data_IF_800099348110
#
_entry.id   IF_800099348110
#
_cell.length_a   1.000
_cell.length_b   1.000
_cell.length_c   1.000
_cell.angle_alpha   90.00
_cell.angle_beta   90.00
_cell.angle_gamma   90.00
#
_symmetry.space_group_name_H-M   'P 1'
#
loop_
_entity.id
_entity.type
_entity.pdbx_description
1 polymer ?
#
# COMPACT_ATOMS: atom_id res chain seq x y z
N UNK A 1 -2.02 15.58 -11.44
CA UNK A 1 -1.41 14.83 -10.29
C UNK A 1 -0.27 14.23 -11.02
N UNK A 2 1.25 14.25 -10.35
CA UNK A 2 2.39 13.81 -10.37
C UNK A 2 2.25 12.38 -9.66
N UNK A 3 3.18 11.27 -9.72
CA UNK A 3 3.28 10.12 -9.10
C UNK A 3 4.78 10.08 -9.14
N UNK A 4 5.28 9.98 -8.10
CA UNK A 4 6.99 9.48 -8.06
C UNK A 4 7.26 8.71 -7.45
N UNK A 5 8.14 7.64 -7.99
CA UNK A 5 9.04 6.75 -7.17
C UNK A 5 10.20 6.72 -7.32
N UNK A 6 10.65 5.88 -5.90
CA UNK A 6 11.51 5.81 -5.35
C UNK A 6 12.24 4.30 -4.91
N UNK A 7 13.18 3.72 -5.22
CA UNK A 7 13.45 2.42 -5.55
C UNK A 7 15.14 2.78 -4.71
N UNK A 8 14.53 1.31 -2.90
CA UNK A 8 15.40 1.49 -2.18
C UNK A 8 15.01 0.12 -1.58
N UNK A 9 16.86 -0.78 -1.88
CA UNK A 9 17.23 -1.85 -2.10
C UNK A 9 17.40 -2.52 -0.38
N UNK A 10 16.75 -3.15 0.46
CA UNK A 10 16.88 -3.95 1.18
C UNK A 10 17.97 -5.04 1.53
N UNK A 11 18.88 -5.20 2.29
CA UNK A 11 19.87 -6.27 2.04
C UNK A 11 19.01 -7.23 2.55
N UNK A 12 17.95 -7.63 2.59
CA UNK A 12 17.67 -9.10 2.96
C UNK A 12 17.21 -9.47 2.66
N UNK A 13 17.13 -9.67 0.91
CA UNK A 13 16.67 -10.14 -0.92
C UNK A 13 15.19 -9.63 -0.76
N UNK A 14 15.00 -8.11 -0.27
CA UNK A 14 13.42 -7.45 -0.01
C UNK A 14 13.62 -6.31 -0.83
N UNK A 15 13.00 -6.00 -2.08
CA UNK A 15 13.44 -5.18 -2.35
C UNK A 15 11.69 -3.85 -1.50
N UNK A 16 12.67 -2.65 -1.80
CA UNK A 16 11.17 -1.59 -1.24
C UNK A 16 11.45 -0.31 -2.15
N UNK A 17 10.01 0.06 -2.29
CA UNK A 17 9.78 1.12 -3.21
C UNK A 17 8.85 2.22 -2.65
N UNK A 18 8.91 3.27 -2.63
CA UNK A 18 8.55 4.56 -2.28
C UNK A 18 7.66 5.07 -3.63
N UNK A 19 6.32 5.31 -2.63
CA UNK A 19 5.53 6.68 -4.11
C UNK A 19 5.28 7.08 -3.18
N UNK A 20 5.27 8.63 -4.06
CA UNK A 20 4.77 10.25 -3.58
C UNK A 20 3.58 10.37 -4.48
N UNK A 21 2.35 10.83 -4.24
CA UNK A 21 1.69 11.83 -4.83
C UNK A 21 1.71 13.08 -4.67
N UNK A 22 1.58 13.93 -5.40
CA UNK A 22 1.49 15.31 -5.50
C UNK A 22 0.53 16.09 -6.48
N UNK A 23 -0.12 16.70 -5.54
CA UNK A 23 -1.06 18.02 -6.16
C UNK A 23 -0.89 19.53 -6.32
N UNK A 24 -0.49 20.27 -7.39
CA UNK A 24 0.33 21.40 -6.94
C UNK A 24 1.53 21.65 -6.02
N UNK A 25 2.33 20.59 -6.62
CA UNK A 25 4.37 20.34 -5.88
C UNK A 25 3.77 20.12 -4.23
N UNK A 26 2.70 20.20 -4.10
CA UNK A 26 2.42 19.33 -2.46
C UNK A 26 2.60 18.33 -2.31
N UNK A 27 3.56 17.35 -1.59
CA UNK A 27 3.35 15.67 -1.79
C UNK A 27 2.13 15.67 -0.52
N UNK A 28 0.94 15.25 -1.35
CA UNK A 28 -0.32 14.91 -0.51
C UNK A 28 -0.56 13.27 -0.15
N UNK A 29 0.63 12.36 -0.81
CA UNK A 29 0.18 11.02 -0.09
C UNK A 29 1.53 10.35 -0.41
N UNK A 30 1.90 9.35 0.29
CA UNK A 30 2.99 8.66 0.31
C UNK A 30 2.30 7.01 0.93
N UNK A 31 3.25 6.38 0.63
CA UNK A 31 3.22 4.60 0.52
C UNK A 31 5.00 4.03 0.25
N UNK A 32 4.66 3.00 0.81
CA UNK A 32 5.94 1.70 0.70
C UNK A 32 5.75 0.39 0.23
N UNK A 33 6.07 0.27 -0.26
CA UNK A 33 6.04 -1.71 -1.24
C UNK A 33 7.19 -2.10 -0.51
N UNK A 34 6.97 -3.14 0.39
CA UNK A 34 8.23 -4.19 0.30
C UNK A 34 7.97 -5.29 -0.55
N UNK A 35 8.91 -5.88 -1.15
CA UNK A 35 8.67 -6.70 -2.41
C UNK A 35 9.26 -8.17 -1.61
N UNK A 36 8.81 -9.13 -0.99
CA UNK A 36 9.17 -10.49 -0.51
C UNK A 36 9.40 -11.03 -1.64
N UNK A 37 10.74 -11.80 -2.16
CA UNK A 37 11.37 -12.70 -3.30
C UNK A 37 11.81 -13.99 -2.51
N UNK A 38 10.80 -14.37 -1.85
CA UNK A 38 11.07 -15.83 -1.34
C UNK A 38 10.60 -17.08 -2.18
N UNK A 39 11.35 -17.83 -2.88
CA UNK A 39 11.20 -19.32 -3.73
C UNK A 39 10.62 -18.58 -4.90
N UNK A 40 9.64 -19.44 -5.37
CA UNK A 40 9.09 -19.36 -6.63
C UNK A 40 7.78 -18.37 -6.44
N UNK A 41 7.32 -18.00 -5.14
CA UNK A 41 6.24 -16.91 -5.03
C UNK A 41 6.78 -15.40 -5.02
N UNK A 42 6.67 -14.76 -5.32
CA UNK A 42 6.67 -12.98 -4.89
C UNK A 42 5.37 -12.63 -4.67
N UNK A 43 5.66 -12.34 -3.45
CA UNK A 43 4.81 -11.33 -2.39
C UNK A 43 5.16 -9.75 -2.46
N UNK A 44 3.88 -8.75 -2.32
CA UNK A 44 4.45 -7.43 -1.66
C UNK A 44 3.23 -7.36 -0.49
N UNK A 45 4.04 -6.28 0.40
CA UNK A 45 3.24 -5.47 1.66
C UNK A 45 3.41 -4.03 1.08
N UNK A 46 2.43 -3.92 0.94
CA UNK A 46 1.93 -2.31 1.35
C UNK A 46 2.03 -1.60 2.96
N UNK A 47 2.98 -0.67 2.61
CA UNK A 47 3.52 -0.12 4.19
C UNK A 47 3.00 1.47 4.24
N UNK A 48 2.77 1.86 5.51
CA UNK A 48 2.98 3.52 5.56
C UNK A 48 1.99 4.33 4.42
N UNK A 49 0.61 3.20 4.00
CA UNK A 49 0.27 4.50 3.29
C UNK A 49 -0.48 5.91 4.14
N UNK A 50 -0.59 6.98 3.57
CA UNK A 50 -1.11 7.61 4.09
C UNK A 50 -1.41 8.93 3.15
N UNK A 51 -2.27 9.76 3.48
CA UNK A 51 -3.42 11.03 2.87
C UNK A 51 -2.93 11.80 3.47
N UNK A 52 -2.47 13.06 3.10
CA UNK A 52 -2.62 14.19 3.75
C UNK A 52 -4.15 15.03 4.44
N UNK A 53 -3.94 15.29 5.63
CA UNK A 53 -5.48 15.31 6.32
C UNK A 53 -6.68 15.96 5.25
N UNK A 54 -6.25 17.30 4.61
CA UNK A 54 -6.81 18.42 3.94
C UNK A 54 -7.31 17.44 2.65
N UNK A 55 -6.67 16.78 2.30
CA UNK A 55 -6.80 16.04 1.06
C UNK A 55 -7.35 14.86 1.01
N UNK A 56 -8.21 14.12 2.47
CA UNK A 56 -8.68 12.64 2.58
C UNK A 56 -9.87 13.01 1.21
N UNK A 57 -10.70 12.11 1.29
CA UNK A 57 -11.97 12.48 0.53
C UNK A 57 -11.94 12.50 -0.89
N UNK A 58 -10.91 13.13 -1.89
CA UNK A 58 -10.70 13.92 -2.74
C UNK A 58 -10.36 12.76 -4.13
N UNK A 59 -9.94 11.63 -3.37
CA UNK A 59 -9.98 10.47 -4.66
C UNK A 59 -8.37 9.93 -4.61
N UNK A 60 -7.70 10.67 -3.97
CA UNK A 60 -6.74 10.26 -4.08
C UNK A 60 -5.76 9.00 -3.12
N UNK A 61 -6.47 8.81 -2.32
CA UNK A 61 -6.19 7.15 -1.91
C UNK A 61 -6.11 5.89 -3.11
N UNK A 62 -7.82 6.63 -3.64
CA UNK A 62 -8.04 5.52 -5.10
C UNK A 62 -6.81 5.16 -5.71
N UNK A 63 -6.61 6.85 -6.32
CA UNK A 63 -5.55 6.91 -7.01
C UNK A 63 -4.10 6.43 -7.15
N UNK A 64 -3.75 6.78 -5.73
CA UNK A 64 -2.59 5.72 -4.96
C UNK A 64 -2.48 4.42 -5.35
N UNK A 65 -3.50 3.55 -4.61
CA UNK A 65 -3.70 2.18 -4.71
C UNK A 65 -4.01 2.17 -6.29
N UNK A 66 -4.71 2.63 -7.30
CA UNK A 66 -4.57 2.37 -8.28
C UNK A 66 -3.36 2.29 -9.35
N UNK A 67 -2.11 3.31 -9.05
CA UNK A 67 -0.86 2.89 -9.20
C UNK A 67 -0.14 1.68 -8.68
N UNK A 68 -0.36 1.52 -7.30
CA UNK A 68 0.55 0.68 -6.62
C UNK A 68 0.32 -0.58 -7.42
N UNK A 69 -1.15 -1.06 -7.78
CA UNK A 69 -1.30 -2.22 -8.13
C UNK A 69 -0.70 -2.27 -9.33
N UNK A 70 -1.27 -1.37 -10.49
CA UNK A 70 -0.87 -1.40 -11.35
C UNK A 70 0.82 -2.09 -11.71
N UNK A 71 1.71 -1.23 -11.01
CA UNK A 71 3.19 -1.11 -10.75
C UNK A 71 3.40 -2.98 -10.75
N UNK A 72 2.91 -3.30 -9.52
CA UNK A 72 2.86 -4.60 -9.28
C UNK A 72 2.42 -5.64 -10.36
N UNK A 73 1.16 -5.46 -10.41
CA UNK A 73 0.76 -6.36 -11.50
C UNK A 73 1.94 -6.88 -12.61
N UNK A 74 2.55 -5.31 -13.57
CA UNK A 74 3.34 -5.49 -14.02
C UNK A 74 4.64 -5.75 -13.61
N UNK A 75 4.79 -6.17 -12.40
CA UNK A 75 6.39 -7.29 -12.27
C UNK A 75 5.58 -8.38 -11.69
N UNK A 76 4.47 -8.86 -12.34
CA UNK A 76 3.73 -10.57 -12.01
C UNK A 76 3.99 -10.51 -10.66
N UNK A 77 3.43 -9.60 -9.55
CA UNK A 77 3.31 -9.77 -8.10
C UNK A 77 1.62 -9.14 -7.91
N UNK A 78 0.84 -10.84 -8.07
CA UNK A 78 -0.12 -10.53 -7.62
C UNK A 78 -0.85 -10.73 -6.51
N UNK A 79 0.32 -11.12 -5.55
CA UNK A 79 0.06 -11.47 -3.75
C UNK A 79 0.13 -10.04 -2.95
N UNK A 80 -0.53 -9.19 -2.88
CA UNK A 80 -0.06 -8.43 -1.70
C UNK A 80 -1.51 -7.86 -0.68
N UNK A 81 -0.39 -7.94 0.43
CA UNK A 81 -0.89 -7.96 1.72
C UNK A 81 -0.95 -6.20 2.27
N UNK A 82 -1.74 -5.65 3.10
CA UNK A 82 -1.62 -4.41 4.01
C UNK A 82 -2.13 -4.78 5.29
N UNK A 83 -1.31 -3.55 6.34
CA UNK A 83 -2.62 -3.50 7.70
C UNK A 83 -2.91 -2.81 7.90
N UNK A 84 -4.70 -2.24 8.11
CA UNK A 84 -5.43 -1.59 8.15
C UNK A 84 -5.84 -1.31 9.27
N UNK A 85 -5.83 0.29 9.22
CA UNK A 85 -6.33 1.01 10.83
C UNK A 85 -8.18 0.52 10.48
N UNK A 86 -8.64 0.81 11.57
CA UNK A 86 -10.22 0.06 11.93
C UNK A 86 -11.11 1.26 10.44
N UNK A 87 -10.92 2.44 10.88
CA UNK A 87 -11.90 3.37 10.24
C UNK A 87 -11.14 3.46 8.29
N UNK A 88 -9.94 2.93 7.90
CA UNK A 88 -9.91 2.87 6.38
C UNK A 88 -10.15 1.16 6.23
N UNK A 89 -10.43 0.14 6.78
CA UNK A 89 -11.26 -1.22 6.61
C UNK A 89 -12.20 -1.04 5.22
N UNK A 90 -13.26 -0.32 5.39
CA UNK A 90 -13.98 -0.55 4.24
C UNK A 90 -13.48 0.08 3.05
N UNK A 91 -12.57 0.93 2.68
CA UNK A 91 -12.06 1.37 2.04
C UNK A 91 -11.65 0.56 1.43
N UNK A 92 -10.47 -0.15 1.85
CA UNK A 92 -9.61 -1.18 1.13
C UNK A 92 -10.55 -2.50 0.65
N UNK A 93 -11.79 -2.74 1.56
CA UNK A 93 -12.99 -3.53 0.83
C UNK A 93 -13.26 -3.51 -0.89
N UNK A 94 -13.51 -1.95 -0.60
CA UNK A 94 -14.39 -1.44 -1.18
C UNK A 94 -13.05 -2.14 -2.71
N UNK A 95 -11.90 -1.88 -2.53
CA UNK A 95 -11.05 -2.23 -3.54
C UNK A 95 -10.78 -3.66 -3.89
N UNK A 96 -11.26 -4.58 -2.98
CA UNK A 96 -11.40 -6.02 -3.34
C UNK A 96 -10.55 -6.72 -2.32
N UNK A 97 -10.03 -5.87 -1.47
CA UNK A 97 -9.61 -6.54 -0.10
C UNK A 97 -10.04 -7.51 1.07
N UNK A 98 -9.54 -8.68 1.49
CA UNK A 98 -10.17 -9.37 2.13
C UNK A 98 -9.62 -9.35 3.65
N UNK A 99 -10.24 -9.49 4.20
CA UNK A 99 -9.58 -9.14 5.92
C UNK A 99 -9.23 -10.75 6.39
N UNK A 100 -7.81 -10.80 6.77
CA UNK A 100 -7.46 -12.01 7.76
C UNK A 100 -7.44 -11.46 9.08
N UNK A 101 -8.16 -13.21 9.40
CA UNK A 101 -8.67 -12.97 11.00
C UNK A 101 -7.77 -12.73 11.73
N UNK A 102 -8.25 -11.86 13.04
CA UNK A 102 -7.18 -11.53 14.16
C UNK A 102 -7.24 -10.10 14.00
N UNK A 103 -7.30 -9.18 14.90
CA UNK A 103 -6.86 -7.68 14.62
C UNK A 103 -5.57 -7.68 15.91
N UNK A 104 -4.92 -6.46 15.74
CA UNK A 104 -4.02 -6.25 16.59
C UNK A 104 -3.41 -5.08 16.92
N UNK A 105 -2.44 -4.69 17.92
CA UNK A 105 -2.42 -2.96 18.61
C UNK A 105 -1.03 -3.28 18.14
N UNK A 106 -1.06 -1.78 17.44
CA UNK A 106 0.46 -1.38 16.91
C UNK A 106 0.13 0.36 17.16
N UNK A 107 1.11 0.96 17.82
CA UNK A 107 0.80 2.58 17.88
C UNK A 107 -0.72 2.70 19.11
N UNK A 108 -0.74 1.85 19.71
CA UNK A 108 -1.95 1.70 20.19
C UNK A 108 -2.83 1.87 19.77
N UNK A 109 -3.39 1.97 18.11
CA UNK A 109 -4.12 1.55 17.63
C UNK A 109 -4.91 0.49 16.74
N UNK A 110 -5.87 -0.25 16.43
CA UNK A 110 -5.82 -1.49 16.39
C UNK A 110 -6.12 -1.63 14.67
N UNK A 111 -5.17 -2.17 14.23
CA UNK A 111 -4.95 -2.62 12.62
C UNK A 111 -5.72 -4.11 12.49
N UNK A 112 -5.87 -4.17 11.36
CA UNK A 112 -6.27 -5.51 10.43
C UNK A 112 -5.88 -6.03 8.95
N UNK A 113 -5.04 -6.80 9.44
CA UNK A 113 -4.48 -7.66 8.05
C UNK A 113 -5.39 -8.13 7.03
N UNK A 114 -4.99 -7.45 5.44
CA UNK A 114 -6.16 -7.94 4.45
C UNK A 114 -5.44 -7.76 3.36
N UNK A 115 -5.41 -8.74 2.34
CA UNK A 115 -5.02 -9.09 1.37
C UNK A 115 -5.70 -9.19 0.07
N UNK A 116 -5.46 -8.99 -1.02
CA UNK A 116 -5.81 -9.11 -2.30
C UNK A 116 -4.83 -9.98 -3.19
N UNK A 117 -5.69 -10.66 -4.19
CA UNK A 117 -5.14 -11.34 -4.79
C UNK A 117 -5.20 -11.53 -6.40
N UNK A 118 -4.79 -10.72 -7.32
CA UNK A 118 -5.03 -10.82 -8.62
C UNK A 118 -5.16 -12.20 -9.39
#
# INVERSE_FOLDING_TARGET
EEFDEFDDLNRMGKDSFHFNVYKDNICVSTSRILINKMLDKQSAKIQRGCVLKDYRGSGIGLFMMSHLHRFLINKNISNITLSSQDHAIEFYKKLGYTEIEGEYLEAGIIHKKMYINF
#
